data_IF_815885853195
#
_entry.id   IF_815885853195
#
_cell.length_a   1.000
_cell.length_b   1.000
_cell.length_c   1.000
_cell.angle_alpha   90.00
_cell.angle_beta   90.00
_cell.angle_gamma   90.00
#
_symmetry.space_group_name_H-M   'P 1'
#
loop_
_entity.id
_entity.type
_entity.pdbx_description
1 polymer ?
#
# COMPACT_ATOMS: atom_id res chain seq x y z
N UNK A 1 21.82 4.78 20.89
CA UNK A 1 20.19 4.85 21.17
C UNK A 1 19.87 4.07 22.37
N UNK A 2 19.09 5.02 23.06
CA UNK A 2 18.28 4.18 24.15
C UNK A 2 17.31 3.69 24.30
N UNK A 3 16.46 2.83 24.02
CA UNK A 3 15.17 2.31 24.32
C UNK A 3 14.90 2.37 25.63
N UNK A 4 13.41 3.58 25.32
CA UNK A 4 13.02 3.76 26.27
C UNK A 4 11.94 3.09 26.85
N UNK A 5 11.22 2.18 26.30
CA UNK A 5 10.10 1.44 26.26
C UNK A 5 9.98 0.25 24.94
N UNK A 6 9.79 -0.93 25.84
CA UNK A 6 9.66 -2.09 25.08
C UNK A 6 8.77 -3.33 25.68
N UNK A 7 7.73 -3.92 25.32
CA UNK A 7 6.77 -4.45 25.48
C UNK A 7 6.26 -5.57 24.14
N UNK A 8 5.24 -6.31 24.75
CA UNK A 8 4.50 -7.01 24.24
C UNK A 8 3.05 -6.52 24.19
N UNK A 9 2.29 -6.14 23.26
CA UNK A 9 0.90 -5.70 23.64
C UNK A 9 -0.38 -6.40 23.83
N UNK A 10 0.37 -7.77 24.48
CA UNK A 10 -0.65 -8.63 25.02
C UNK A 10 -0.70 -8.15 26.27
N UNK A 11 0.56 -7.47 26.75
CA UNK A 11 0.75 -7.63 28.58
C UNK A 11 0.16 -6.50 28.78
N UNK A 12 0.62 -4.80 27.86
CA UNK A 12 0.67 -3.45 28.23
C UNK A 12 -0.15 -3.43 26.49
N UNK A 13 -1.68 -3.16 26.50
CA UNK A 13 -2.39 -2.57 25.75
C UNK A 13 -1.76 -1.49 25.20
N UNK A 14 -1.95 -1.13 23.54
CA UNK A 14 -1.37 0.24 22.74
C UNK A 14 -1.75 1.53 23.34
N UNK A 15 -3.22 1.02 23.95
CA UNK A 15 -3.34 2.33 24.73
C UNK A 15 -2.81 3.14 25.60
N UNK A 16 -2.34 1.79 26.77
CA UNK A 16 -1.13 2.54 27.50
C UNK A 16 -0.51 3.00 27.42
N UNK A 17 0.32 2.39 26.19
CA UNK A 17 1.72 2.94 25.54
C UNK A 17 1.79 4.56 24.94
N UNK A 18 0.53 4.89 23.96
CA UNK A 18 0.23 6.13 24.08
C UNK A 18 0.17 6.79 24.72
N UNK A 19 -0.94 6.38 25.86
CA UNK A 19 -1.05 7.24 27.18
C UNK A 19 0.49 7.98 27.90
N UNK A 20 1.39 6.81 28.09
CA UNK A 20 2.51 6.90 28.65
C UNK A 20 3.43 8.08 27.82
N UNK A 21 3.10 7.85 26.39
CA UNK A 21 4.01 8.58 25.66
C UNK A 21 3.47 10.04 25.62
N UNK A 22 2.07 10.29 25.74
CA UNK A 22 1.74 11.55 25.91
C UNK A 22 1.55 12.32 27.14
N UNK A 23 1.43 11.80 28.17
CA UNK A 23 1.72 11.92 29.48
C UNK A 23 2.73 12.75 30.43
N UNK A 24 4.00 11.72 29.70
CA UNK A 24 5.49 12.28 29.99
C UNK A 24 6.00 12.95 28.60
N UNK A 25 5.26 13.62 27.77
CA UNK A 25 5.99 14.15 26.33
C UNK A 25 7.03 13.81 26.08
N UNK A 26 6.24 12.38 25.70
CA UNK A 26 8.00 11.74 24.95
C UNK A 26 7.95 11.84 23.35
N UNK A 27 9.72 12.20 23.41
CA UNK A 27 10.20 12.64 21.76
C UNK A 27 10.59 10.93 21.37
N UNK A 28 10.45 10.84 20.03
CA UNK A 28 11.03 9.84 19.93
C UNK A 28 10.18 9.04 18.81
N UNK A 29 10.55 7.53 17.94
CA UNK A 29 9.89 6.70 17.51
C UNK A 29 9.31 5.57 17.92
N UNK A 30 7.78 5.05 18.50
CA UNK A 30 7.13 3.80 18.47
C UNK A 30 7.71 3.00 17.18
N UNK A 31 8.00 1.92 17.01
CA UNK A 31 7.52 0.45 16.29
C UNK A 31 6.31 -0.68 17.04
N UNK A 32 5.41 -0.92 15.72
CA UNK A 32 4.42 -2.01 17.11
C UNK A 32 4.37 -2.97 15.70
N UNK A 33 4.62 -4.13 16.24
CA UNK A 33 3.95 -5.19 15.34
C UNK A 33 5.27 -5.95 15.05
N UNK A 34 5.34 -7.22 14.14
CA UNK A 34 6.90 -8.17 14.05
C UNK A 34 7.48 -7.70 12.50
N UNK A 35 8.70 -8.24 12.60
CA UNK A 35 9.47 -7.85 11.40
C UNK A 35 9.33 -7.89 10.24
N UNK A 36 8.13 -8.38 9.79
CA UNK A 36 7.11 -8.48 8.43
C UNK A 36 6.09 -7.56 8.44
N UNK A 37 5.57 -6.75 9.55
CA UNK A 37 4.69 -6.07 9.48
C UNK A 37 4.40 -5.17 10.58
N UNK A 38 5.13 -4.36 10.70
CA UNK A 38 5.38 -3.54 11.17
C UNK A 38 5.33 -2.04 11.39
N UNK A 39 5.19 -1.08 12.17
CA UNK A 39 4.14 0.14 11.79
C UNK A 39 4.84 1.36 12.45
N UNK A 40 5.78 1.99 12.20
CA UNK A 40 6.18 2.92 12.97
C UNK A 40 5.44 4.14 13.27
N UNK A 41 5.20 5.12 14.32
CA UNK A 41 4.79 6.31 15.15
C UNK A 41 5.72 7.08 15.26
N UNK A 42 6.24 8.21 14.72
CA UNK A 42 6.74 9.50 14.84
C UNK A 42 6.54 10.44 16.19
N UNK A 43 6.70 10.28 17.14
CA UNK A 43 6.41 11.55 17.69
C UNK A 43 6.95 12.50 18.67
N UNK A 44 6.13 13.74 18.61
CA UNK A 44 7.20 15.09 19.38
C UNK A 44 6.57 15.64 20.38
N UNK A 45 6.70 15.74 21.74
CA UNK A 45 6.31 16.05 22.96
C UNK A 45 5.31 15.87 23.22
N UNK A 46 4.77 14.04 23.09
CA UNK A 46 3.94 13.35 23.06
C UNK A 46 2.70 13.64 22.46
N UNK A 47 3.00 14.53 20.65
CA UNK A 47 2.30 14.57 19.69
C UNK A 47 2.62 13.73 18.53
N UNK A 48 1.56 12.98 18.03
CA UNK A 48 2.05 12.10 16.74
C UNK A 48 2.15 13.17 15.58
N UNK A 49 3.74 13.09 15.06
CA UNK A 49 3.61 14.03 14.15
C UNK A 49 3.99 13.01 12.20
N UNK A 50 3.78 11.73 12.38
CA UNK A 50 4.05 11.06 10.76
C UNK A 50 3.75 9.59 11.76
N UNK A 51 3.19 8.31 10.83
CA UNK A 51 3.55 7.69 10.83
C UNK A 51 3.40 7.08 9.60
N UNK A 52 3.74 5.55 9.60
CA UNK A 52 3.76 5.02 8.51
C UNK A 52 4.62 3.29 8.31
N UNK A 53 4.47 1.94 7.78
CA UNK A 53 4.79 0.95 7.64
C UNK A 53 6.34 1.26 7.54
N UNK A 54 7.29 0.58 8.99
CA UNK A 54 8.28 0.85 9.21
C UNK A 54 9.55 -0.18 8.67
N UNK A 55 8.66 -1.68 7.67
CA UNK A 55 9.67 -2.12 6.87
C UNK A 55 9.76 -1.56 5.49
N UNK A 56 10.71 -0.69 5.63
CA UNK A 56 11.95 -0.13 4.34
C UNK A 56 12.77 1.16 4.97
N UNK A 57 13.68 0.98 5.55
CA UNK A 57 14.36 2.01 6.13
C UNK A 57 14.99 2.63 5.05
N UNK A 58 15.42 1.55 3.52
CA UNK A 58 15.93 2.62 2.32
C UNK A 58 14.57 2.97 1.59
N UNK A 59 13.53 2.28 1.55
CA UNK A 59 12.32 3.00 0.77
C UNK A 59 11.43 3.51 1.14
N UNK A 60 11.36 4.68 1.05
CA UNK A 60 10.26 5.35 0.67
C UNK A 60 8.44 5.89 1.94
N UNK A 61 9.04 7.16 2.44
CA UNK A 61 7.93 7.69 2.96
C UNK A 61 6.60 7.04 2.13
N UNK A 62 5.50 6.40 3.21
CA UNK A 62 4.46 6.18 2.87
C UNK A 62 3.40 7.33 1.71
N UNK A 63 3.94 8.38 1.96
CA UNK A 63 3.11 9.41 0.81
C UNK A 63 2.82 9.66 -0.55
N UNK A 64 4.72 8.90 -0.58
CA UNK A 64 4.69 9.06 -2.05
C UNK A 64 4.00 7.96 -2.80
N UNK A 65 3.75 6.81 -2.67
CA UNK A 65 3.07 5.68 -2.61
C UNK A 65 1.33 5.90 -2.80
N UNK A 66 1.11 6.51 -1.68
CA UNK A 66 -0.10 7.18 -1.41
C UNK A 66 -0.58 8.12 -2.44
N UNK A 67 0.14 8.85 -2.75
CA UNK A 67 -0.13 10.13 -3.96
C UNK A 67 -0.30 9.18 -5.52
N UNK A 68 0.14 8.31 -5.97
CA UNK A 68 0.22 7.90 -6.88
C UNK A 68 -1.01 6.63 -6.85
N UNK A 69 -1.42 6.53 -5.76
CA UNK A 69 -2.63 5.21 -5.58
C UNK A 69 -3.52 6.34 -5.37
N UNK A 70 -3.71 7.53 -4.77
CA UNK A 70 -5.09 8.50 -4.69
C UNK A 70 -5.09 9.47 -6.28
N UNK A 71 -3.77 9.05 -7.12
CA UNK A 71 -4.20 9.69 -8.40
C UNK A 71 -3.57 11.20 -8.16
N UNK A 72 -3.06 11.70 -7.55
CA UNK A 72 -2.21 13.12 -7.38
C UNK A 72 -1.03 12.91 -8.30
N UNK A 73 -0.01 11.74 -8.43
CA UNK A 73 0.86 12.13 -9.11
C UNK A 73 0.88 10.68 -9.99
N UNK A 74 1.69 10.50 -10.72
CA UNK A 74 1.88 9.25 -11.96
C UNK A 74 3.37 8.66 -11.24
N UNK A 75 3.83 7.25 -11.11
CA UNK A 75 4.66 6.29 -10.47
C UNK A 75 5.76 6.87 -11.38
N UNK A 76 5.79 7.46 -12.90
CA UNK A 76 6.66 7.90 -13.56
C UNK A 76 7.49 9.93 -12.53
N UNK A 77 6.87 10.12 -12.24
CA UNK A 77 6.62 11.59 -11.40
C UNK A 77 7.20 11.35 -10.17
N UNK A 78 6.64 10.37 -9.45
CA UNK A 78 7.44 10.09 -8.08
C UNK A 78 8.29 9.70 -8.27
N UNK A 79 8.59 8.34 -9.31
CA UNK A 79 10.38 8.14 -9.48
C UNK A 79 11.26 9.14 -9.66
N UNK A 80 10.98 10.14 -10.50
CA UNK A 80 11.60 11.26 -10.89
C UNK A 80 12.11 12.37 -9.97
N UNK A 81 10.90 12.47 -9.08
CA UNK A 81 11.17 13.29 -7.82
C UNK A 81 11.63 12.73 -6.42
N UNK A 82 11.74 11.41 -6.68
CA UNK A 82 12.70 10.77 -5.87
C UNK A 82 14.24 10.77 -6.30
N UNK A 83 14.29 10.31 -7.75
CA UNK A 83 15.85 10.56 -7.97
C UNK A 83 16.69 12.17 -7.48
N UNK A 84 15.43 13.43 -8.11
CA UNK A 84 15.95 14.30 -7.90
C UNK A 84 16.16 14.75 -6.12
N UNK A 85 15.50 14.16 -5.13
CA UNK A 85 15.55 14.46 -3.86
C UNK A 85 16.92 13.50 -3.43
N UNK A 86 17.30 12.43 -3.71
CA UNK A 86 18.65 11.69 -3.82
C UNK A 86 19.81 12.58 -4.13
N UNK A 87 19.38 13.14 -5.61
CA UNK A 87 20.77 13.86 -6.11
C UNK A 87 20.30 15.53 -5.50
N UNK A 88 19.78 16.29 -4.98
CA UNK A 88 20.24 17.54 -4.40
C UNK A 88 19.82 17.19 -2.91
N UNK A 89 19.61 16.26 -2.17
CA UNK A 89 19.32 16.49 -0.80
C UNK A 89 18.13 17.03 -0.07
N UNK A 90 17.59 17.67 -1.19
CA UNK A 90 15.88 18.19 -0.85
C UNK A 90 15.03 17.28 -0.15
N UNK A 91 14.33 17.37 0.54
CA UNK A 91 13.24 16.73 0.76
C UNK A 91 12.34 16.80 0.05
N UNK A 92 11.48 15.32 -0.09
CA UNK A 92 10.60 14.93 -1.58
C UNK A 92 9.03 15.67 -1.32
N UNK A 93 8.90 16.32 -0.38
CA UNK A 93 7.65 17.36 0.05
C UNK A 93 7.86 18.85 -1.12
N UNK A 94 9.57 19.10 -0.72
CA UNK A 94 9.62 20.23 -1.33
C UNK A 94 9.97 20.16 -2.62
N UNK A 95 9.88 19.25 -3.38
CA UNK A 95 10.16 18.77 -4.41
C UNK A 95 8.58 18.60 -5.16
N UNK A 96 7.89 18.10 -4.74
CA UNK A 96 5.85 17.63 -4.85
C UNK A 96 5.80 19.39 -4.78
N UNK A 97 5.67 20.46 -4.07
CA UNK A 97 5.09 21.74 -3.95
C UNK A 97 6.59 22.76 -5.43
N UNK A 98 7.22 22.00 -5.20
CA UNK A 98 8.18 23.17 -5.74
C UNK A 98 7.92 23.35 -7.21
N UNK A 99 7.32 21.83 -7.78
CA UNK A 99 7.49 21.61 -9.11
C UNK A 99 5.63 21.64 -9.67
N UNK A 100 4.81 22.56 -8.49
CA UNK A 100 3.59 22.43 -8.55
C UNK A 100 2.50 21.20 -9.00
N UNK A 101 3.18 19.91 -8.38
CA UNK A 101 1.96 18.70 -8.88
C UNK A 101 0.78 18.61 -8.00
N UNK A 102 1.33 19.48 -6.52
CA UNK A 102 0.30 18.93 -5.69
C UNK A 102 0.46 20.45 -4.52
N UNK A 103 -0.82 21.15 -4.53
CA UNK A 103 -0.57 22.02 -3.92
C UNK A 103 -0.32 21.93 -2.06
N UNK A 104 0.04 23.02 -1.08
CA UNK A 104 0.06 22.97 0.21
C UNK A 104 -0.86 22.64 0.52
N UNK A 105 -1.84 22.97 0.84
CA UNK A 105 -3.11 22.38 1.52
C UNK A 105 -3.29 20.95 1.28
N UNK A 106 -3.50 20.36 -0.13
CA UNK A 106 -3.82 18.82 -0.08
C UNK A 106 -2.59 18.40 0.21
N UNK A 107 -1.27 18.56 0.12
CA UNK A 107 -0.09 17.58 0.66
C UNK A 107 -0.39 17.83 2.34
N UNK A 108 -0.88 18.81 3.32
CA UNK A 108 -1.21 18.44 4.65
C UNK A 108 -2.73 17.56 5.27
N UNK A 109 -3.45 17.74 4.00
CA UNK A 109 -4.45 17.03 3.63
C UNK A 109 -4.20 15.57 4.10
N UNK A 110 -3.66 15.00 2.88
CA UNK A 110 -3.17 13.87 2.84
C UNK A 110 -1.92 13.10 3.72
N UNK A 111 -1.15 13.71 4.16
CA UNK A 111 -0.34 13.86 5.44
C UNK A 111 -1.17 12.99 6.54
N UNK A 112 -2.35 14.48 7.31
CA UNK A 112 -3.18 14.20 7.90
C UNK A 112 -3.76 12.76 7.74
N UNK A 113 -4.06 12.35 6.61
CA UNK A 113 -5.11 11.43 6.91
C UNK A 113 -4.48 10.27 6.82
N UNK A 114 -2.81 10.17 6.59
CA UNK A 114 -2.34 8.98 6.30
C UNK A 114 -1.77 8.71 7.93
N UNK A 115 -1.60 9.90 8.60
CA UNK A 115 -1.43 9.44 9.81
C UNK A 115 -2.33 8.72 10.12
N UNK A 116 -3.48 9.58 10.47
CA UNK A 116 -5.03 8.84 11.36
C UNK A 116 -5.06 7.18 10.48
N UNK A 117 -5.25 7.11 9.78
CA UNK A 117 -4.76 6.12 9.17
C UNK A 117 -3.74 4.63 9.82
N UNK A 118 -3.10 5.17 9.76
CA UNK A 118 -1.72 4.22 10.13
C UNK A 118 -1.82 4.41 11.69
N UNK A 119 -2.38 5.16 12.99
CA UNK A 119 -2.87 5.18 14.09
C UNK A 119 -3.81 3.93 14.41
N UNK A 120 -5.00 4.50 13.31
CA UNK A 120 -6.17 3.22 13.09
C UNK A 120 -5.90 1.71 12.97
N UNK A 121 -4.36 1.54 12.22
CA UNK A 121 -4.30 0.36 11.93
C UNK A 121 -3.57 -0.07 13.15
N UNK A 122 -2.67 0.76 13.63
CA UNK A 122 -1.83 0.56 15.33
C UNK A 122 -2.86 0.19 16.51
N UNK A 123 -4.08 0.37 16.37
CA UNK A 123 -5.29 0.37 17.68
C UNK A 123 -5.49 -0.76 17.42
N UNK A 124 -5.62 -1.17 16.23
CA UNK A 124 -6.26 -2.89 15.53
C UNK A 124 -5.66 -3.76 15.41
N UNK A 125 -4.15 -3.60 16.13
CA UNK A 125 -3.47 -5.02 16.55
C UNK A 125 -3.49 -5.54 17.87
N UNK A 126 -4.36 -6.30 17.39
CA UNK A 126 -4.60 -7.61 19.19
C UNK A 126 -3.48 -7.86 19.64
N UNK A 127 -1.69 -8.13 19.10
CA UNK A 127 -1.00 -8.16 19.47
C UNK A 127 -0.15 -7.92 18.27
N UNK A 128 1.20 -8.35 19.02
CA UNK A 128 2.92 -7.67 18.40
C UNK A 128 3.83 -7.31 19.37
N UNK A 129 5.21 -7.28 19.35
CA UNK A 129 5.60 -6.70 19.63
C UNK A 129 5.79 -5.11 19.60
N UNK A 130 6.30 -4.10 21.13
CA UNK A 130 6.22 -2.67 20.26
C UNK A 130 7.84 -2.30 21.02
N UNK A 131 8.33 -1.35 20.42
CA UNK A 131 9.77 -0.17 21.09
C UNK A 131 9.50 0.72 20.48
N UNK A 132 9.85 1.24 22.34
CA UNK A 132 10.03 2.89 21.74
C UNK A 132 11.27 3.58 21.77
N UNK A 133 11.51 3.72 21.04
CA UNK A 133 13.27 4.65 20.80
C UNK A 133 13.22 6.44 21.05
N UNK A 134 13.78 6.53 22.09
CA UNK A 134 13.69 8.06 22.43
C UNK A 134 14.92 8.72 21.25
N UNK A 135 14.65 9.55 20.48
CA UNK A 135 15.68 10.29 19.63
C UNK A 135 14.75 11.46 18.88
N UNK A 136 15.75 11.96 18.21
CA UNK A 136 15.30 13.30 18.01
C UNK A 136 15.03 13.12 16.83
N UNK A 137 13.13 13.88 17.10
CA UNK A 137 12.43 13.54 15.67
C UNK A 137 12.44 15.04 15.16
N UNK A 138 12.88 15.14 13.24
CA UNK A 138 12.85 16.65 12.68
C UNK A 138 11.74 16.23 11.78
N UNK A 139 10.87 17.58 12.07
CA UNK A 139 9.90 17.86 11.49
C UNK A 139 9.75 19.05 11.09
N UNK A 140 9.03 19.80 10.15
CA UNK A 140 8.31 21.38 9.47
C UNK A 140 6.94 21.58 9.60
N UNK A 141 6.85 20.44 10.77
CA UNK A 141 4.82 20.30 10.97
C UNK A 141 4.59 21.48 11.57
N UNK A 142 3.59 21.84 11.36
CA UNK A 142 3.34 23.13 12.64
C UNK A 142 2.83 22.58 13.98
N UNK A 143 2.62 23.26 14.90
CA UNK A 143 2.33 22.81 16.37
C UNK A 143 1.04 22.94 16.22
N UNK A 144 -0.08 23.25 15.58
CA UNK A 144 -1.46 23.10 15.21
C UNK A 144 -1.86 22.29 14.81
N UNK A 145 -1.34 21.37 13.89
CA UNK A 145 -1.37 19.99 12.98
C UNK A 145 -1.00 19.10 13.64
N UNK A 146 0.00 18.92 14.95
CA UNK A 146 -0.06 17.92 15.65
C UNK A 146 -0.86 17.42 16.33
N UNK A 147 -1.12 16.02 16.24
CA UNK A 147 -2.16 15.07 16.97
C UNK A 147 -1.73 15.23 18.55
N UNK A 148 -2.69 15.84 19.22
CA UNK A 148 -2.43 15.15 20.93
C UNK A 148 -2.21 13.63 20.79
N UNK A 149 -1.05 12.98 21.30
CA UNK A 149 -1.45 11.55 21.56
C UNK A 149 -2.86 11.17 22.22
N UNK A 150 -3.19 11.86 23.82
CA UNK A 150 -4.55 11.36 23.76
C UNK A 150 -5.34 11.59 23.02
N UNK A 151 -5.86 12.94 22.15
CA UNK A 151 -7.09 12.49 21.20
C UNK A 151 -7.12 12.03 20.07
N UNK A 152 -5.88 11.77 19.66
CA UNK A 152 -5.67 10.59 18.90
C UNK A 152 -5.97 8.84 19.27
N UNK A 153 -5.58 9.14 20.75
CA UNK A 153 -6.45 7.52 21.31
C UNK A 153 -7.78 7.64 21.59
N UNK A 154 -8.36 8.80 22.50
CA UNK A 154 -9.89 8.71 22.05
C UNK A 154 -10.10 8.37 21.01
N UNK A 155 -9.97 9.21 19.79
CA UNK A 155 -10.82 8.95 18.24
C UNK A 155 -10.50 7.69 17.98
N UNK A 156 -9.16 6.70 18.20
CA UNK A 156 -8.83 5.48 17.61
C UNK A 156 -9.60 4.64 18.17
N UNK A 157 -9.75 4.66 19.32
CA UNK A 157 -11.03 4.17 20.32
C UNK A 157 -12.03 3.86 20.05
N UNK A 158 -12.70 5.03 19.73
CA UNK A 158 -14.28 5.38 19.58
C UNK A 158 -14.32 4.74 17.86
N UNK A 159 -13.33 4.70 17.31
CA UNK A 159 -12.89 4.41 16.01
C UNK A 159 -13.30 2.73 15.88
N UNK A 160 -12.47 2.47 16.70
CA UNK A 160 -12.47 0.63 17.08
C UNK A 160 -13.53 0.19 17.28
N UNK A 161 -14.34 0.92 17.60
CA UNK A 161 -15.73 0.67 18.60
C UNK A 161 -16.33 0.54 17.51
N UNK A 162 -17.12 1.81 16.29
CA UNK A 162 -17.62 1.77 15.43
C UNK A 162 -17.54 0.77 14.66
N UNK A 163 -15.78 0.55 13.97
CA UNK A 163 -15.86 -0.61 13.20
C UNK A 163 -16.09 -1.40 13.30
N UNK A 164 -16.44 -1.97 14.32
CA UNK A 164 -16.80 -3.72 14.58
C UNK A 164 -18.19 -3.55 14.07
N UNK A 165 -19.04 -2.58 14.27
CA UNK A 165 -20.64 -2.67 13.83
C UNK A 165 -20.80 -2.83 12.59
N UNK A 166 -19.53 -2.50 11.49
CA UNK A 166 -19.84 -2.50 10.27
C UNK A 166 -19.02 -3.07 9.44
N UNK A 167 -17.67 -3.26 10.05
CA UNK A 167 -16.37 -4.05 8.79
C UNK A 167 -16.77 -5.50 8.50
N UNK A 168 -17.72 -6.10 9.29
CA UNK A 168 -18.03 -7.76 8.60
C UNK A 168 -18.97 -7.68 7.05
N UNK A 169 -19.53 -6.16 6.97
CA UNK A 169 -20.34 -5.89 5.93
C UNK A 169 -19.40 -5.66 4.64
N UNK A 170 -17.90 -5.68 4.66
CA UNK A 170 -17.76 -5.46 3.61
C UNK A 170 -16.44 -6.57 3.89
N UNK A 171 -16.21 -7.64 2.96
CA UNK A 171 -15.60 -8.66 3.35
C UNK A 171 -14.31 -8.63 3.41
N UNK A 172 -13.63 -8.23 2.10
CA UNK A 172 -12.36 -7.63 2.20
C UNK A 172 -12.30 -6.51 1.20
N UNK A 173 -11.04 -6.24 1.16
CA UNK A 173 -10.21 -5.37 0.21
C UNK A 173 -10.58 -5.41 -0.77
N UNK A 174 -10.52 -6.56 -1.71
CA UNK A 174 -10.27 -7.39 -2.77
C UNK A 174 -11.47 -7.74 -3.51
N UNK A 175 -12.67 -7.65 -2.64
CA UNK A 175 -13.85 -7.45 -2.86
C UNK A 175 -14.41 -6.49 -3.95
N UNK A 176 -15.54 -7.05 -4.74
CA UNK A 176 -15.95 -5.74 -5.64
C UNK A 176 -17.36 -5.91 -5.68
N UNK A 177 -17.81 -4.41 -5.68
CA UNK A 177 -19.04 -4.19 -5.55
C UNK A 177 -19.62 -3.66 -7.13
N UNK A 178 -20.93 -3.56 -7.43
CA UNK A 178 -21.72 -3.57 -8.48
C UNK A 178 -23.10 -2.68 -7.52
N UNK A 179 -22.83 -1.33 -8.20
CA UNK A 179 -24.41 -0.50 -8.08
C UNK A 179 -25.35 -1.23 -8.85
N UNK A 180 -26.72 -1.15 -7.88
CA UNK A 180 -27.96 -1.65 -8.41
C UNK A 180 -29.05 -0.65 -8.32
N UNK A 181 -28.40 0.20 -7.27
CA UNK A 181 -30.00 1.05 -6.46
C UNK A 181 -29.46 2.78 -7.38
N UNK A 182 -29.98 3.46 -6.45
CA UNK A 182 -29.67 4.85 -7.02
C UNK A 182 -29.84 5.29 -5.43
N UNK A 183 -28.97 6.45 -5.28
CA UNK A 183 -28.56 7.42 -3.93
C UNK A 183 -29.51 7.74 -3.08
N UNK A 184 -30.88 8.07 -3.37
CA UNK A 184 -31.87 8.11 -2.82
C UNK A 184 -32.38 7.54 -1.30
N UNK A 185 -32.19 5.76 -1.68
CA UNK A 185 -32.03 5.13 -0.39
C UNK A 185 -31.40 5.20 -0.01
N UNK A 186 -29.91 6.19 0.01
CA UNK A 186 -28.97 6.07 1.66
C UNK A 186 -29.27 7.78 2.19
N UNK A 187 -30.35 8.45 1.23
CA UNK A 187 -30.54 9.39 2.27
C UNK A 187 -31.84 8.98 3.24
N UNK A 188 -32.69 7.97 2.78
CA UNK A 188 -33.61 7.88 4.22
C UNK A 188 -32.78 7.28 5.02
N UNK A 189 -31.61 6.47 4.76
CA UNK A 189 -30.92 5.72 5.83
C UNK A 189 -29.90 6.74 6.82
N UNK A 190 -29.45 7.89 6.37
CA UNK A 190 -28.65 8.72 7.04
C UNK A 190 -29.87 9.98 7.75
N UNK A 191 -30.35 9.51 8.74
CA UNK A 191 -30.82 10.55 9.62
C UNK A 191 -30.12 10.81 10.89
N UNK A 192 -30.03 12.22 10.81
CA UNK A 192 -28.86 12.58 11.16
C UNK A 192 -27.20 12.86 11.21
N UNK A 193 -27.11 14.09 11.50
CA UNK A 193 -25.24 14.66 10.72
C UNK A 193 -25.05 14.71 8.91
N UNK A 194 -25.81 14.61 8.58
CA UNK A 194 -26.20 14.13 7.01
C UNK A 194 -25.01 14.08 6.28
N UNK A 195 -24.60 15.66 5.75
CA UNK A 195 -23.96 16.42 4.80
C UNK A 195 -22.56 15.76 4.76
N UNK A 196 -22.01 15.70 5.64
CA UNK A 196 -20.69 14.64 5.47
C UNK A 196 -21.04 13.27 5.04
N UNK A 197 -21.40 12.58 5.43
CA UNK A 197 -21.49 11.50 5.71
C UNK A 197 -22.26 11.12 4.65
N UNK A 198 -23.25 11.98 3.89
CA UNK A 198 -23.96 11.91 2.56
C UNK A 198 -22.61 11.74 1.47
N UNK A 199 -21.82 13.28 1.54
CA UNK A 199 -21.09 13.19 0.48
C UNK A 199 -19.83 12.47 0.70
N UNK A 200 -19.81 11.41 1.40
CA UNK A 200 -18.62 10.58 1.69
C UNK A 200 -19.64 9.24 1.03
N UNK A 201 -20.87 8.84 0.94
CA UNK A 201 -21.37 7.75 0.52
C UNK A 201 -21.66 8.13 -1.41
N UNK A 202 -22.14 9.51 -1.40
CA UNK A 202 -22.05 9.89 -3.11
C UNK A 202 -20.94 9.64 -3.41
N UNK A 203 -19.77 10.11 -3.15
CA UNK A 203 -18.08 9.82 -3.33
C UNK A 203 -18.03 8.40 -3.84
N UNK A 204 -18.15 7.75 -2.88
CA UNK A 204 -17.88 6.32 -2.96
C UNK A 204 -18.28 5.39 -4.12
N UNK A 205 -20.36 6.31 -4.00
CA UNK A 205 -20.99 5.37 -4.72
C UNK A 205 -20.57 5.37 -6.39
N UNK A 206 -19.94 6.98 -6.75
CA UNK A 206 -19.66 7.23 -8.36
C UNK A 206 -18.42 6.05 -8.25
N UNK A 207 -17.65 5.91 -7.99
CA UNK A 207 -16.84 4.79 -7.92
C UNK A 207 -16.97 3.36 -8.12
N UNK A 208 -18.04 3.04 -7.97
CA UNK A 208 -18.48 1.60 -8.07
C UNK A 208 -19.27 1.17 -9.18
N UNK A 209 -18.06 0.38 -10.39
CA UNK A 209 -18.40 0.23 -11.73
C UNK A 209 -19.02 -1.27 -11.25
N UNK A 210 -18.58 -2.13 -10.49
CA UNK A 210 -18.13 -3.54 -10.86
C UNK A 210 -17.35 -4.09 -10.91
N UNK A 211 -16.31 -3.38 -11.58
CA UNK A 211 -14.91 -3.58 -11.49
C UNK A 211 -14.19 -3.33 -10.56
N UNK A 212 -13.83 -2.19 -9.87
CA UNK A 212 -12.68 -2.18 -8.73
C UNK A 212 -12.63 -2.22 -7.85
N UNK A 213 -11.85 -2.86 -7.07
CA UNK A 213 -11.87 -3.39 -5.89
C UNK A 213 -12.05 -2.53 -4.77
N UNK A 214 -12.42 -2.41 -3.65
CA UNK A 214 -12.88 -1.88 -2.22
C UNK A 214 -11.90 -1.67 -1.99
N UNK A 215 -10.23 -1.81 -2.14
CA UNK A 215 -9.18 -0.99 -1.95
C UNK A 215 -8.52 0.21 -3.03
N UNK A 216 -9.45 -0.41 -4.33
CA UNK A 216 -9.37 0.81 -5.14
C UNK A 216 -10.10 1.97 -4.88
N UNK A 217 -11.58 1.69 -4.89
CA UNK A 217 -12.33 2.61 -4.04
C UNK A 217 -12.10 3.65 -2.81
N UNK A 218 -11.18 2.70 -1.69
CA UNK A 218 -10.66 3.48 -0.66
C UNK A 218 -9.47 4.64 -1.51
N UNK A 219 -8.94 4.26 -2.00
CA UNK A 219 -7.60 4.54 -2.68
C UNK A 219 -8.02 6.51 -3.74
N UNK A 220 -8.79 5.99 -4.63
CA UNK A 220 -9.66 6.90 -5.00
C UNK A 220 -10.68 7.98 -4.48
N UNK A 221 -11.49 7.61 -3.21
CA UNK A 221 -12.54 8.37 -3.06
C UNK A 221 -11.27 9.23 -1.87
N UNK A 222 -10.38 9.38 -1.58
CA UNK A 222 -9.56 9.65 -0.42
C UNK A 222 -9.83 10.18 0.60
N UNK A 223 -10.54 8.92 1.02
CA UNK A 223 -11.14 9.21 2.09
C UNK A 223 -10.82 8.83 3.58
N UNK A 224 -9.93 7.76 3.32
CA UNK A 224 -9.02 6.45 3.51
C UNK A 224 -9.77 5.65 4.56
N UNK A 225 -9.13 4.85 5.16
CA UNK A 225 -9.99 3.15 4.48
C UNK A 225 -11.17 3.34 5.97
N UNK A 226 -11.45 3.72 7.13
CA UNK A 226 -12.12 3.54 8.11
C UNK A 226 -13.53 4.34 7.35
N UNK A 227 -13.63 5.76 7.11
CA UNK A 227 -14.80 6.70 6.46
C UNK A 227 -15.09 5.83 4.84
N UNK A 228 -14.19 5.38 4.10
CA UNK A 228 -14.43 4.74 2.77
C UNK A 228 -15.32 3.02 2.71
N UNK A 229 -14.69 2.54 4.10
CA UNK A 229 -15.63 1.33 4.30
C UNK A 229 -16.70 1.64 5.25
N UNK A 230 -17.14 2.39 6.10
CA UNK A 230 -18.32 2.95 6.60
C UNK A 230 -19.02 2.67 5.45
N UNK A 231 -19.10 3.78 4.37
CA UNK A 231 -19.48 4.24 3.09
C UNK A 231 -19.72 3.05 2.68
N UNK A 232 -18.97 2.19 1.96
CA UNK A 232 -19.27 0.92 1.69
C UNK A 232 -20.61 -0.26 2.49
N UNK A 233 -20.13 -0.19 3.43
CA UNK A 233 -21.51 -0.61 4.38
C UNK A 233 -22.70 -0.07 4.42
N UNK A 234 -22.72 0.98 4.46
CA UNK A 234 -24.20 2.00 4.30
C UNK A 234 -24.62 1.49 3.27
N UNK A 235 -23.98 1.68 2.19
CA UNK A 235 -24.83 1.52 0.80
C UNK A 235 -25.16 0.32 0.85
N UNK A 236 -24.46 -0.92 1.33
CA UNK A 236 -24.40 -2.28 0.96
C UNK A 236 -25.95 -2.68 2.24
N UNK A 237 -25.63 -2.28 3.07
CA UNK A 237 -26.87 -2.13 3.89
C UNK A 237 -28.70 -1.56 3.17
N UNK A 238 -27.96 -0.22 2.96
CA UNK A 238 -28.90 0.36 1.74
C UNK A 238 -30.13 -0.53 0.38
N UNK A 239 -29.01 -1.67 -0.05
CA UNK A 239 -29.12 -2.18 -0.94
C UNK A 239 -28.96 -1.51 -2.18
N UNK A 240 -28.17 -0.51 -2.28
CA UNK A 240 -27.94 0.43 -3.27
C UNK A 240 -26.30 -0.39 -3.96
N UNK A 241 -25.81 -0.81 -3.16
CA UNK A 241 -24.99 -1.76 -3.70
C UNK A 241 -24.61 -3.18 -4.03
N UNK A 242 -24.54 -4.42 -4.36
CA UNK A 242 -24.11 -5.66 -3.95
C UNK A 242 -22.74 -6.06 -4.44
N UNK A 243 -22.43 -7.36 -3.92
CA UNK A 243 -21.07 -8.16 -3.94
C UNK A 243 -21.05 -8.78 -5.35
N UNK A 244 -20.22 -8.36 -6.37
CA UNK A 244 -20.41 -8.96 -7.62
C UNK A 244 -19.36 -10.09 -7.82
N UNK A 245 -18.16 -10.17 -7.22
CA UNK A 245 -17.03 -11.16 -7.34
C UNK A 245 -16.25 -11.28 -5.12
N UNK A 246 -15.95 -12.02 -5.16
CA UNK A 246 -15.36 -12.18 -4.21
C UNK A 246 -13.74 -12.48 -5.00
N UNK A 247 -12.99 -12.32 -5.14
CA UNK A 247 -12.02 -13.27 -5.01
C UNK A 247 -11.07 -13.13 -4.21
N UNK A 248 -11.37 -14.31 -3.46
CA UNK A 248 -10.96 -15.01 -2.44
C UNK A 248 -9.42 -15.28 -2.51
N UNK A 249 -8.34 -14.37 -2.38
CA UNK A 249 -6.48 -14.89 -2.14
C UNK A 249 -6.72 -15.83 -0.79
N UNK A 250 -6.55 -16.92 -1.17
CA UNK A 250 -5.99 -17.71 -0.23
C UNK A 250 -5.22 -17.08 0.47
N UNK A 251 -5.28 -17.12 2.40
CA UNK A 251 -4.48 -16.55 2.87
C UNK A 251 -3.04 -17.17 3.00
N UNK A 252 -2.18 -16.39 1.97
CA UNK A 252 -0.77 -17.00 2.06
C UNK A 252 -0.12 -17.34 3.70
N UNK A 253 -0.09 -18.81 3.91
CA UNK A 253 -0.10 -19.38 5.07
C UNK A 253 1.61 -19.33 4.85
N UNK A 254 2.27 -18.35 5.90
CA UNK A 254 3.86 -18.06 6.06
C UNK A 254 4.07 -19.64 7.28
N UNK A 255 4.51 -20.67 6.53
CA UNK A 255 4.56 -21.43 7.24
C UNK A 255 5.77 -21.38 8.54
N UNK A 256 5.05 -20.58 9.62
CA UNK A 256 6.16 -20.33 10.79
C UNK A 256 7.09 -21.15 11.28
N UNK A 257 7.95 -21.96 10.53
CA UNK A 257 9.04 -22.44 11.36
C UNK A 257 9.84 -21.82 13.13
N UNK A 258 8.81 -22.47 13.56
CA UNK A 258 9.49 -22.16 14.68
C UNK A 258 9.98 -23.32 15.14
N UNK A 259 11.54 -23.10 15.51
CA UNK A 259 12.45 -23.89 16.09
C UNK A 259 13.40 -22.98 16.45
N UNK A 260 13.26 -22.64 18.19
CA UNK A 260 13.84 -22.69 18.91
C UNK A 260 15.01 -23.97 19.10
N UNK A 261 15.67 -24.10 18.61
CA UNK A 261 17.02 -25.16 19.72
C UNK A 261 18.41 -24.52 19.82
N UNK A 262 18.67 -24.11 20.71
CA UNK A 262 20.14 -23.68 21.08
C UNK A 262 20.72 -24.57 21.27
N UNK A 263 21.70 -24.73 20.66
CA UNK A 263 23.07 -25.63 20.51
C UNK A 263 24.22 -24.65 20.97
N UNK A 264 25.12 -25.36 21.95
CA UNK A 264 26.21 -24.53 22.14
C UNK A 264 27.04 -23.47 21.50
N UNK A 265 28.05 -22.41 21.45
CA UNK A 265 28.92 -22.00 20.52
C UNK A 265 30.04 -22.75 20.36
N UNK A 266 30.47 -23.74 21.05
CA UNK A 266 31.58 -24.15 20.71
C UNK A 266 31.66 -25.72 19.44
N UNK A 267 29.99 -25.88 19.23
CA UNK A 267 30.49 -26.96 17.72
C UNK A 267 31.07 -26.38 16.83
N UNK A 268 30.43 -24.61 16.52
CA UNK A 268 30.34 -24.40 14.88
C UNK A 268 31.94 -24.05 14.61
N UNK A 269 32.77 -23.85 15.31
CA UNK A 269 34.28 -23.38 15.43
C UNK A 269 34.65 -24.98 14.38
N UNK A 270 34.93 -25.95 14.96
CA UNK A 270 35.66 -26.87 15.04
C UNK A 270 34.86 -26.99 12.88
N UNK A 271 33.37 -27.24 12.87
CA UNK A 271 33.07 -27.47 11.59
C UNK A 271 32.90 -26.98 10.50
N UNK A 272 33.42 -25.37 11.10
CA UNK A 272 33.25 -24.45 9.97
C UNK A 272 34.92 -24.13 9.38
N UNK A 273 35.74 -24.79 9.81
CA UNK A 273 36.72 -24.81 9.40
C UNK A 273 37.36 -25.59 8.81
N UNK A 274 36.79 -27.11 9.17
CA UNK A 274 37.93 -28.22 8.45
C UNK A 274 36.37 -29.23 7.40
N UNK A 275 35.64 -29.10 7.65
CA UNK A 275 34.72 -29.54 6.64
C UNK A 275 34.67 -28.85 5.32
N UNK A 276 35.04 -27.15 5.10
CA UNK A 276 34.96 -26.75 3.68
C UNK A 276 36.18 -27.23 2.92
N UNK A 277 37.25 -27.39 3.67
CA UNK A 277 38.70 -28.02 2.91
C UNK A 277 38.55 -29.78 2.52
N UNK A 278 37.58 -30.14 3.50
CA UNK A 278 37.18 -31.47 2.76
C UNK A 278 36.23 -31.44 1.75
N UNK A 279 35.11 -30.88 2.03
CA UNK A 279 34.01 -30.54 0.43
C UNK A 279 35.01 -29.91 -0.96
N UNK A 280 35.81 -29.10 -0.49
CA UNK A 280 36.59 -28.74 -1.43
C UNK A 280 37.27 -29.61 -2.29
N UNK A 281 38.25 -30.23 -1.47
CA UNK A 281 39.10 -31.45 -1.96
C UNK A 281 38.14 -32.25 -2.82
N UNK A 282 37.06 -32.49 -2.33
CA UNK A 282 35.90 -33.41 -2.93
C UNK A 282 35.37 -33.16 -4.22
N UNK A 283 35.07 -32.06 -4.14
CA UNK A 283 34.49 -31.22 -5.31
C UNK A 283 35.29 -30.67 -6.15
N UNK A 284 36.72 -30.51 -6.00
CA UNK A 284 37.78 -30.68 -7.19
C UNK A 284 37.77 -31.61 -8.26
N UNK A 285 38.11 -32.79 -7.39
CA UNK A 285 38.25 -33.79 -8.01
C UNK A 285 36.96 -34.72 -8.61
N UNK A 286 35.68 -34.26 -8.11
CA UNK A 286 34.99 -34.41 -8.93
C UNK A 286 34.22 -33.72 -9.98
N UNK A 287 34.49 -32.21 -9.59
CA UNK A 287 34.18 -31.59 -11.09
C UNK A 287 34.57 -31.08 -12.09
N UNK A 288 36.15 -31.37 -11.72
CA UNK A 288 36.89 -30.57 -12.60
C UNK A 288 37.41 -31.80 -14.22
N UNK A 289 36.92 -32.73 -13.68
CA UNK A 289 36.43 -33.61 -15.09
C UNK A 289 35.65 -33.69 -15.71
N UNK A 290 34.50 -33.39 -15.53
CA UNK A 290 32.85 -32.73 -15.86
C UNK A 290 32.80 -31.43 -16.47
N UNK A 291 33.44 -30.67 -15.73
CA UNK A 291 33.48 -28.99 -16.67
C UNK A 291 33.78 -29.08 -18.30
N UNK A 292 34.31 -30.04 -19.02
CA UNK A 292 34.11 -29.99 -20.73
C UNK A 292 33.10 -30.55 -20.65
N UNK A 293 31.50 -29.87 -20.49
CA UNK A 293 30.61 -29.54 -21.45
C UNK A 293 29.37 -29.01 -20.87
N UNK A 294 28.37 -28.51 -22.14
CA UNK A 294 27.44 -27.65 -22.17
C UNK A 294 27.61 -26.48 -20.94
N UNK A 295 28.18 -25.35 -21.73
CA UNK A 295 27.49 -24.04 -21.63
C UNK A 295 25.72 -24.50 -21.73
N UNK A 296 24.86 -24.45 -21.03
CA UNK A 296 23.21 -25.01 -21.20
C UNK A 296 22.50 -23.87 -20.04
N UNK A 297 21.42 -23.36 -21.03
CA UNK A 297 20.99 -22.27 -19.74
C UNK A 297 20.97 -22.24 -18.86
N UNK A 298 21.18 -21.20 -18.10
CA UNK A 298 20.73 -20.39 -16.84
C UNK A 298 19.34 -20.37 -16.85
N UNK A 299 18.43 -20.71 -15.66
CA UNK A 299 17.27 -20.27 -15.49
C UNK A 299 16.88 -19.02 -15.23
N UNK A 300 15.64 -18.59 -16.39
CA UNK A 300 15.28 -16.87 -15.62
C UNK A 300 14.51 -17.66 -14.64
N UNK A 301 14.62 -16.73 -13.54
CA UNK A 301 13.33 -16.80 -12.65
C UNK A 301 12.26 -16.28 -13.06
N UNK A 302 11.32 -17.14 -12.95
CA UNK A 302 9.37 -16.75 -13.46
C UNK A 302 9.16 -15.42 -12.86
N UNK A 303 9.66 -15.30 -11.60
CA UNK A 303 9.08 -13.80 -10.95
C UNK A 303 9.95 -12.57 -11.82
N UNK A 304 10.99 -12.53 -12.11
CA UNK A 304 11.79 -11.70 -13.36
C UNK A 304 11.14 -11.24 -14.64
N UNK A 305 10.56 -12.58 -14.95
CA UNK A 305 10.24 -12.87 -16.76
C UNK A 305 8.39 -12.04 -16.37
N UNK A 306 7.83 -11.99 -15.44
CA UNK A 306 6.02 -12.10 -15.30
C UNK A 306 6.44 -10.28 -14.79
N UNK A 307 7.39 -9.81 -14.05
CA UNK A 307 7.25 -8.23 -14.19
C UNK A 307 8.17 -7.63 -15.29
N UNK A 308 9.09 -8.06 -15.92
CA UNK A 308 9.66 -7.48 -16.59
C UNK A 308 8.30 -7.66 -18.07
N UNK A 309 7.90 -9.04 -18.35
CA UNK A 309 6.71 -8.71 -19.41
C UNK A 309 5.69 -8.19 -18.94
N UNK A 310 5.13 -7.86 -18.05
CA UNK A 310 3.98 -6.58 -17.62
C UNK A 310 4.34 -4.91 -18.10
N UNK A 311 5.30 -5.05 -17.97
CA UNK A 311 6.09 -3.38 -18.40
C UNK A 311 5.99 -3.12 -20.32
N UNK A 312 6.33 -4.41 -20.63
CA UNK A 312 6.38 -4.69 -22.00
C UNK A 312 5.15 -4.29 -22.77
N UNK A 313 4.58 -5.33 -21.97
CA UNK A 313 2.39 -5.36 -22.68
C UNK A 313 1.86 -4.22 -22.88
N UNK A 314 2.33 -3.14 -21.40
CA UNK A 314 1.70 -1.89 -21.16
C UNK A 314 2.19 -1.04 -22.32
N UNK A 315 3.38 -1.01 -22.93
CA UNK A 315 4.31 0.01 -23.31
C UNK A 315 3.44 -0.76 -24.49
N UNK A 316 3.75 -1.47 -25.16
CA UNK A 316 3.25 -2.25 -26.56
C UNK A 316 1.85 -1.66 -26.54
N UNK A 317 0.61 -2.20 -25.88
CA UNK A 317 -0.61 -1.78 -25.91
C UNK A 317 -0.60 -0.17 -26.53
N UNK A 318 0.22 0.75 -25.36
CA UNK A 318 0.70 2.55 -25.42
C UNK A 318 0.80 2.57 -26.69
N UNK A 319 1.65 1.72 -27.82
CA UNK A 319 2.19 2.15 -28.91
C UNK A 319 1.39 1.60 -29.70
N UNK A 320 0.28 0.72 -29.71
CA UNK A 320 -0.50 0.11 -30.54
C UNK A 320 -1.99 1.27 -30.49
N UNK A 321 -2.42 1.70 -29.62
CA UNK A 321 -3.50 3.43 -29.17
C UNK A 321 -2.50 4.30 -30.02
N UNK A 322 -1.46 4.90 -30.00
CA UNK A 322 -0.96 6.30 -30.63
C UNK A 322 -0.75 5.52 -31.80
N UNK A 323 -0.40 4.52 -32.36
CA UNK A 323 -0.57 3.98 -34.12
C UNK A 323 -1.73 4.06 -34.60
N UNK A 324 -2.84 3.94 -33.93
CA UNK A 324 -4.13 3.98 -34.41
C UNK A 324 -4.54 5.20 -34.31
N UNK A 325 -4.30 6.48 -33.58
CA UNK A 325 -4.27 7.86 -33.19
C UNK A 325 -3.71 8.19 -34.64
N UNK A 326 -2.55 7.84 -34.98
CA UNK A 326 -1.70 8.53 -36.03
C UNK A 326 -2.54 8.12 -37.41
N UNK A 327 -3.13 6.96 -37.66
CA UNK A 327 -3.49 6.39 -38.64
C UNK A 327 -5.11 6.94 -38.63
N UNK A 328 -6.07 7.01 -38.19
CA UNK A 328 -7.05 7.45 -37.73
C UNK A 328 -8.23 9.25 -37.22
N UNK A 329 -6.88 9.42 -36.77
CA UNK A 329 -6.87 11.00 -36.26
C UNK A 329 -7.89 11.08 -35.09
N UNK A 330 -7.99 9.76 -34.88
CA UNK A 330 -8.48 9.64 -33.28
C UNK A 330 -8.01 7.93 -32.37
N UNK A 331 -8.48 8.24 -31.03
CA UNK A 331 -8.25 7.15 -30.30
C UNK A 331 -8.84 6.09 -30.71
N UNK A 332 -9.16 4.75 -30.49
CA UNK A 332 -10.04 3.82 -30.38
C UNK A 332 -11.13 4.11 -29.49
N UNK A 333 -12.28 3.33 -29.86
CA UNK A 333 -13.28 3.68 -28.63
C UNK A 333 -12.99 2.56 -27.33
N UNK A 334 -12.64 1.61 -27.81
CA UNK A 334 -12.14 0.35 -26.82
C UNK A 334 -11.13 -0.08 -27.17
N UNK A 335 -10.16 -0.95 -26.33
CA UNK A 335 -8.80 -1.99 -26.53
C UNK A 335 -9.19 -3.10 -27.38
N UNK A 336 -10.50 -3.44 -27.66
CA UNK A 336 -10.65 -4.56 -28.17
C UNK A 336 -10.75 -4.29 -29.48
N UNK A 337 -10.49 -3.33 -30.30
CA UNK A 337 -10.60 -2.82 -31.59
C UNK A 337 -8.78 -2.67 -32.16
N UNK A 338 -8.34 -2.77 -31.30
CA UNK A 338 -6.89 -2.85 -31.79
C UNK A 338 -6.65 -4.21 -31.07
N UNK A 339 -7.26 -5.60 -30.94
CA UNK A 339 -6.68 -6.26 -30.43
C UNK A 339 -6.37 -7.40 -31.77
N UNK A 340 -6.74 -7.36 -32.89
CA UNK A 340 -6.44 -7.80 -33.85
C UNK A 340 -4.41 -7.77 -34.28
N UNK A 341 -4.61 -6.64 -34.23
CA UNK A 341 -3.11 -6.16 -34.04
C UNK A 341 -2.36 -5.99 -33.01
N UNK A 342 -3.20 -6.04 -31.76
CA UNK A 342 -2.31 -6.40 -30.38
C UNK A 342 -2.23 -7.91 -30.41
N UNK A 343 -2.71 -9.00 -31.22
CA UNK A 343 -2.45 -10.51 -30.81
C UNK A 343 -1.00 -10.38 -31.75
N UNK A 344 -0.85 -10.08 -32.83
CA UNK A 344 0.32 -9.82 -34.01
C UNK A 344 1.65 -9.86 -33.32
N UNK A 345 1.45 -8.74 -32.01
CA UNK A 345 2.57 -7.98 -32.06
C UNK A 345 3.24 -8.96 -30.69
N UNK A 346 2.09 -9.46 -29.89
CA UNK A 346 2.09 -10.21 -28.35
C UNK A 346 1.16 -11.43 -28.71
N UNK A 347 1.34 -12.52 -28.57
CA UNK A 347 0.10 -14.07 -28.50
C UNK A 347 0.02 -14.32 -27.20
N UNK A 348 0.35 -12.97 -25.83
CA UNK A 348 -0.41 -12.55 -24.82
C UNK A 348 -1.48 -11.81 -24.58
N UNK A 349 -1.70 -10.91 -25.23
CA UNK A 349 -2.92 -9.68 -25.85
C UNK A 349 -3.77 -10.36 -26.20
N UNK A 350 -4.36 -11.02 -25.28
CA UNK A 350 -5.82 -11.59 -25.62
C UNK A 350 -7.13 -10.60 -25.75
N UNK A 351 -8.13 -10.37 -26.51
CA UNK A 351 -9.03 -9.71 -26.25
C UNK A 351 -10.17 -9.70 -24.55
N UNK A 352 -9.72 -11.08 -24.30
CA UNK A 352 -10.06 -10.83 -22.41
C UNK A 352 -8.96 -10.06 -22.08
N UNK A 353 -7.90 -10.22 -22.21
CA UNK A 353 -6.64 -9.60 -21.29
C UNK A 353 -6.63 -7.68 -21.66
N UNK A 354 -6.70 -7.27 -23.00
CA UNK A 354 -6.99 -6.06 -22.99
C UNK A 354 -8.70 -5.42 -22.65
N UNK A 355 -9.24 -6.52 -21.80
CA UNK A 355 -10.03 -6.13 -21.32
C UNK A 355 -10.04 -5.93 -19.78
N UNK A 356 -8.71 -5.73 -19.36
CA UNK A 356 -8.16 -6.04 -17.72
C UNK A 356 -7.45 -4.28 -17.59
N UNK A 357 -7.12 -3.91 -18.83
CA UNK A 357 -6.54 -2.51 -19.34
C UNK A 357 -7.59 -1.69 -18.65
N UNK A 358 -7.22 -0.32 -17.89
CA UNK A 358 -8.29 0.74 -17.58
C UNK A 358 -7.97 1.55 -18.94
N UNK A 359 -8.68 1.68 -19.92
CA UNK A 359 -8.43 2.64 -20.80
C UNK A 359 -9.45 3.43 -21.30
N UNK A 360 -9.33 4.81 -20.79
CA UNK A 360 -10.61 6.12 -21.35
C UNK A 360 -9.92 7.37 -22.03
N UNK A 361 -10.63 7.67 -22.80
CA UNK A 361 -10.31 8.72 -23.84
C UNK A 361 -10.64 9.75 -23.02
N UNK A 362 -10.23 11.14 -22.42
CA UNK A 362 -11.11 12.91 -22.29
C UNK A 362 -10.73 13.73 -22.79
N UNK A 363 -11.35 14.45 -23.37
CA UNK A 363 -10.86 15.74 -23.96
C UNK A 363 -9.93 15.54 -24.64
N UNK A 364 -9.13 14.92 -25.37
CA UNK A 364 -7.97 14.62 -25.63
C UNK A 364 -6.91 13.67 -25.41
N UNK A 365 -6.71 13.99 -23.92
CA UNK A 365 -6.01 12.79 -23.36
C UNK A 365 -6.76 11.37 -22.99
N UNK A 366 -5.82 10.06 -22.72
CA UNK A 366 -5.99 9.19 -23.29
C UNK A 366 -5.02 8.56 -21.91
N UNK A 367 -6.27 8.17 -21.04
CA UNK A 367 -5.63 7.56 -19.60
C UNK A 367 -5.55 6.07 -19.96
N UNK A 368 -4.40 5.27 -20.51
CA UNK A 368 -4.26 4.02 -20.02
C UNK A 368 -3.38 3.34 -18.64
N UNK A 369 -3.97 2.40 -17.40
CA UNK A 369 -3.61 2.07 -16.42
C UNK A 369 -3.65 0.62 -17.01
N UNK A 370 -2.70 -0.22 -16.42
CA UNK A 370 -2.29 -1.52 -16.09
C UNK A 370 -3.24 -2.36 -15.40
N UNK A 371 -3.58 -2.91 -15.29
CA UNK A 371 -4.59 -4.17 -14.14
C UNK A 371 -3.79 -4.18 -12.66
N UNK A 372 -4.38 -4.25 -11.98
CA UNK A 372 -3.89 -4.27 -10.45
C UNK A 372 -3.28 -5.87 -10.30
N UNK A 373 -2.84 -6.19 -9.08
CA UNK A 373 -2.07 -7.32 -8.85
C UNK A 373 -2.39 -7.87 -7.57
#
# INVERSE_FOLDING_TARGET
MSVALHGNLRDFGIAEVFQLIGQQRKTGVLVVGDDEDSIFLAFDEGRVVRGGPAKNRLQRDPLGPQLVRSGYVTREQLENLQRESERSARPLTDLLLATGLIEPGTLEEVQHRLTKETVFDVMRRKSGDFRFTAERVVHDTKPENLLGAEQILMDGLRMLDEWQTFADIVPSEDAVFRRIGNLEAVRALTKGDSNARLGHAERVLQLIDGRLSVRRVIDLSRLGTFEATRALAELRQAGVIELAVTKVRAPRRMRNASRQIEWFPMVRVALGTVLPFIVLGFLAVTILPRLESTRAGSAIPERLAHQIGRRLETELVRGLVETRFFESGAYPASLEEIAPEAALASPSLTPSRLADYYYRVREGEVVLLAPAQ
#
